data_IF_045802281512
#
_entry.id   IF_045802281512
#
_cell.length_a   1.000
_cell.length_b   1.000
_cell.length_c   1.000
_cell.angle_alpha   90.00
_cell.angle_beta   90.00
_cell.angle_gamma   90.00
#
_symmetry.space_group_name_H-M   'P 1'
#
loop_
_entity.id
_entity.type
_entity.pdbx_description
1 polymer ?
#
# COMPACT_ATOMS: atom_id res chain seq x y z
N UNK A 1 -65.49 -3.09 44.41
CA UNK A 1 -64.57 -4.18 43.46
C UNK A 1 -64.72 -3.62 41.93
N UNK A 2 -63.52 -2.96 41.86
CA UNK A 2 -62.49 -2.91 41.08
C UNK A 2 -62.18 -3.66 39.88
N UNK A 3 -62.09 -2.46 38.61
CA UNK A 3 -61.45 -3.10 36.99
C UNK A 3 -61.28 -4.58 36.64
N UNK A 4 -61.86 -4.63 34.93
CA UNK A 4 -60.70 -4.11 34.42
C UNK A 4 -61.31 -4.21 32.59
N UNK A 5 -60.82 -2.94 32.04
CA UNK A 5 -60.89 -2.97 30.95
C UNK A 5 -59.63 -3.54 29.69
N UNK A 6 -60.05 -4.49 28.75
CA UNK A 6 -58.98 -4.86 27.82
C UNK A 6 -59.60 -4.81 26.35
N UNK A 7 -58.93 -4.01 25.95
CA UNK A 7 -59.21 -3.45 24.19
C UNK A 7 -58.07 -4.19 23.61
N UNK A 8 -58.90 -5.13 22.43
CA UNK A 8 -57.74 -5.77 21.34
C UNK A 8 -57.74 -4.84 20.74
N UNK A 9 -56.42 -3.92 20.76
CA UNK A 9 -56.21 -3.06 19.47
C UNK A 9 -55.16 -4.20 18.32
N UNK A 10 -54.89 -4.09 17.83
CA UNK A 10 -54.51 -4.71 16.06
C UNK A 10 -53.15 -4.77 16.25
N UNK A 11 -51.98 -5.13 16.25
CA UNK A 11 -50.55 -5.15 16.08
C UNK A 11 -50.56 -4.84 14.23
N UNK A 12 -50.77 -4.04 13.82
CA UNK A 12 -50.29 -3.91 12.52
C UNK A 12 -48.71 -3.20 12.64
N UNK A 13 -47.58 -4.42 12.46
CA UNK A 13 -46.46 -4.67 12.10
C UNK A 13 -46.17 -4.31 10.51
N UNK A 14 -46.32 -2.94 10.13
CA UNK A 14 -46.04 -2.70 8.95
C UNK A 14 -44.40 -2.97 8.60
N UNK A 15 -44.31 -4.33 7.98
CA UNK A 15 -42.91 -4.43 7.51
C UNK A 15 -42.09 -3.33 6.90
N UNK A 16 -41.04 -2.60 7.68
CA UNK A 16 -40.04 -1.37 6.59
C UNK A 16 -39.44 -2.57 6.33
N UNK A 17 -39.49 -2.58 4.40
CA UNK A 17 -38.68 -2.95 3.71
C UNK A 17 -37.76 -1.95 3.82
N UNK A 18 -36.97 -1.81 4.67
CA UNK A 18 -35.56 -1.07 4.21
C UNK A 18 -35.20 -1.69 3.18
N UNK A 19 -35.76 -0.22 2.25
CA UNK A 19 -34.56 0.08 1.12
C UNK A 19 -33.16 -0.04 1.68
N UNK A 20 -32.50 -0.62 1.52
CA UNK A 20 -30.95 -0.97 1.12
C UNK A 20 -30.77 0.59 0.38
N UNK A 21 -30.84 1.45 0.77
CA UNK A 21 -30.31 3.07 -0.40
C UNK A 21 -29.14 2.07 -0.85
N UNK A 22 -29.08 1.42 -1.91
CA UNK A 22 -27.83 1.02 -2.60
C UNK A 22 -26.90 1.54 -3.42
N UNK A 23 -25.69 1.99 -2.24
CA UNK A 23 -24.82 2.96 -2.29
C UNK A 23 -24.03 3.16 -3.61
N UNK A 24 -24.32 4.50 -4.14
CA UNK A 24 -24.47 4.88 -5.50
C UNK A 24 -22.69 3.95 -5.92
N UNK A 25 -22.30 3.43 -6.51
CA UNK A 25 -21.25 2.98 -7.49
C UNK A 25 -20.48 4.44 -7.52
N UNK A 26 -19.26 4.27 -7.47
CA UNK A 26 -18.29 5.52 -7.47
C UNK A 26 -17.33 5.34 -8.60
N UNK A 27 -16.80 6.25 -9.46
CA UNK A 27 -15.63 6.29 -10.38
C UNK A 27 -14.32 6.74 -8.97
N UNK A 28 -13.08 6.57 -9.44
CA UNK A 28 -11.89 6.31 -8.80
C UNK A 28 -11.10 7.27 -9.98
N UNK A 29 -10.71 8.74 -9.47
CA UNK A 29 -10.15 9.53 -10.59
C UNK A 29 -8.85 10.07 -10.12
N UNK A 30 -8.11 9.79 -10.42
CA UNK A 30 -6.55 10.52 -10.18
C UNK A 30 -6.08 12.39 -10.36
N UNK A 31 -6.67 12.93 -11.64
CA UNK A 31 -6.20 14.13 -11.95
C UNK A 31 -7.26 14.52 -13.14
N UNK A 32 -7.12 16.11 -13.55
CA UNK A 32 -7.53 16.70 -14.71
C UNK A 32 -7.87 17.73 -14.63
N UNK A 33 -8.26 18.03 -15.94
CA UNK A 33 -8.51 19.84 -16.03
C UNK A 33 -9.59 19.93 -17.24
N UNK A 34 -9.54 21.35 -17.35
CA UNK A 34 -10.48 22.01 -17.63
C UNK A 34 -9.84 21.47 -19.37
N UNK A 35 -9.11 22.29 -19.62
CA UNK A 35 -8.16 21.87 -20.88
C UNK A 35 -7.79 20.51 -20.95
N UNK A 36 -8.05 19.97 -22.25
CA UNK A 36 -7.18 18.66 -22.91
C UNK A 36 -6.27 18.57 -22.82
N UNK A 37 -5.83 19.74 -23.46
CA UNK A 37 -4.06 19.42 -23.50
C UNK A 37 -3.26 19.30 -22.41
N UNK A 38 -3.60 19.95 -21.14
CA UNK A 38 -3.15 19.85 -19.96
C UNK A 38 -3.13 18.29 -19.19
N UNK A 39 -4.69 17.94 -19.27
CA UNK A 39 -5.05 16.61 -18.83
C UNK A 39 -4.25 15.52 -19.85
N UNK A 40 -4.14 15.75 -20.82
CA UNK A 40 -3.16 14.71 -21.71
C UNK A 40 -1.53 15.01 -21.49
N UNK A 41 -1.06 16.18 -20.90
CA UNK A 41 0.21 16.30 -20.52
C UNK A 41 0.40 15.62 -19.06
N UNK A 42 -0.52 15.27 -18.70
CA UNK A 42 -0.34 14.26 -16.70
C UNK A 42 0.17 12.99 -17.38
N UNK A 43 -0.15 12.51 -18.20
CA UNK A 43 0.35 11.26 -18.61
C UNK A 43 1.81 10.44 -18.38
N UNK A 44 2.43 11.85 -18.61
CA UNK A 44 4.10 12.20 -18.45
C UNK A 44 4.60 11.28 -17.02
N UNK A 45 3.58 11.76 -15.51
CA UNK A 45 3.84 11.21 -14.50
C UNK A 45 3.31 9.95 -13.83
N UNK A 46 2.53 9.58 -14.98
CA UNK A 46 1.91 8.02 -15.20
C UNK A 46 2.79 6.93 -14.64
N UNK A 47 3.63 6.45 -15.35
CA UNK A 47 4.78 5.81 -15.67
C UNK A 47 5.41 4.64 -14.03
N UNK A 48 5.21 6.36 -13.44
CA UNK A 48 6.23 5.77 -12.13
C UNK A 48 5.10 5.50 -11.52
N UNK A 49 3.75 6.04 -11.06
CA UNK A 49 3.09 5.52 -10.11
C UNK A 49 2.66 4.22 -10.57
N UNK A 50 2.62 3.54 -11.78
CA UNK A 50 2.04 2.38 -12.21
C UNK A 50 2.74 1.71 -11.92
N UNK A 51 4.21 1.64 -12.15
CA UNK A 51 5.39 0.94 -11.55
C UNK A 51 5.03 0.41 -9.72
N UNK A 52 4.84 1.53 -9.25
CA UNK A 52 4.67 1.97 -8.02
C UNK A 52 3.71 1.04 -7.73
N UNK A 53 2.67 0.87 -7.71
CA UNK A 53 0.87 0.48 -7.99
C UNK A 53 1.27 -1.27 -8.01
N UNK A 54 2.05 -1.66 -9.11
CA UNK A 54 2.08 -2.98 -9.31
C UNK A 54 3.08 -3.42 -8.17
N UNK A 55 3.97 -2.57 -7.60
CA UNK A 55 4.89 -3.22 -6.81
C UNK A 55 4.44 -3.75 -5.45
N UNK A 56 3.19 -2.28 -5.32
CA UNK A 56 2.97 -2.70 -4.11
C UNK A 56 1.06 -3.10 -4.29
N UNK A 57 0.81 -4.23 -5.22
CA UNK A 57 -0.20 -5.34 -5.37
C UNK A 57 -1.16 -4.61 -5.72
N UNK A 58 -1.51 -3.00 -5.85
CA UNK A 58 -2.88 -2.54 -7.16
C UNK A 58 -2.58 -2.53 -7.82
N UNK A 59 -3.55 -3.74 -8.72
CA UNK A 59 -3.78 -3.73 -10.10
C UNK A 59 -5.06 -2.47 -10.83
N UNK A 60 -4.72 -2.12 -11.64
CA UNK A 60 -5.84 -1.20 -12.77
C UNK A 60 -6.58 -2.10 -13.57
N UNK A 61 -8.05 -2.25 -13.80
CA UNK A 61 -8.81 -3.24 -14.85
C UNK A 61 -7.68 -2.33 -16.39
N UNK A 62 -8.42 -3.35 -16.93
CA UNK A 62 -7.81 -3.43 -18.32
C UNK A 62 -8.54 -2.09 -19.17
N UNK A 63 -7.10 -1.47 -19.75
CA UNK A 63 -7.61 -0.11 -20.64
C UNK A 63 -7.72 0.69 -19.59
N UNK A 64 -7.13 0.67 -18.31
CA UNK A 64 -6.74 2.02 -17.19
C UNK A 64 -5.52 2.17 -16.96
N UNK A 65 -4.90 3.45 -16.75
CA UNK A 65 -5.60 4.92 -16.68
C UNK A 65 -6.31 5.00 -17.71
N UNK A 66 -7.42 5.69 -17.86
CA UNK A 66 -7.80 6.16 -19.02
C UNK A 66 -8.23 7.65 -19.03
N UNK A 67 -7.87 8.45 -20.16
CA UNK A 67 -8.99 9.81 -20.03
C UNK A 67 -10.18 9.53 -20.76
N UNK A 68 -11.02 10.62 -20.04
CA UNK A 68 -12.21 10.63 -20.07
C UNK A 68 -12.75 12.32 -20.23
N UNK A 69 -13.58 12.75 -20.98
CA UNK A 69 -14.21 14.00 -20.73
C UNK A 69 -15.54 13.39 -19.54
N UNK A 70 -15.44 14.12 -18.83
CA UNK A 70 -16.64 14.08 -17.40
C UNK A 70 -18.26 14.21 -17.95
N UNK A 71 -18.00 14.73 -18.81
CA UNK A 71 -20.13 14.50 -19.29
C UNK A 71 -20.56 13.25 -19.66
N UNK A 72 -19.02 12.19 -20.42
CA UNK A 72 -19.58 11.12 -20.81
C UNK A 72 -19.41 10.02 -19.75
N UNK A 73 -19.41 9.76 -18.78
CA UNK A 73 -19.32 9.31 -17.40
C UNK A 73 -20.89 9.75 -16.73
N UNK A 74 -22.02 9.34 -16.28
CA UNK A 74 -23.01 9.80 -16.18
C UNK A 74 -22.68 9.36 -14.31
N UNK A 75 -23.53 10.79 -13.82
CA UNK A 75 -23.11 10.89 -12.66
C UNK A 75 -21.78 12.52 -12.10
N UNK A 76 -20.76 12.25 -13.19
CA UNK A 76 -20.00 13.44 -13.02
C UNK A 76 -20.26 14.77 -13.83
N UNK A 77 -19.58 15.72 -12.72
CA UNK A 77 -20.31 17.03 -13.38
C UNK A 77 -19.81 17.33 -14.81
N UNK A 78 -20.29 17.82 -15.95
CA UNK A 78 -19.60 18.04 -17.24
C UNK A 78 -18.27 19.55 -17.45
N UNK A 79 -17.61 19.25 -17.68
CA UNK A 79 -16.50 20.47 -18.13
C UNK A 79 -15.19 20.18 -17.98
N UNK A 80 -14.71 18.79 -17.69
CA UNK A 80 -13.37 18.60 -17.15
C UNK A 80 -12.67 17.14 -18.55
N UNK A 81 -11.64 16.87 -18.36
CA UNK A 81 -10.95 15.66 -18.69
C UNK A 81 -10.31 15.12 -17.65
N UNK A 82 -10.43 13.87 -17.45
CA UNK A 82 -10.22 13.44 -15.67
C UNK A 82 -9.47 12.17 -16.18
N UNK A 83 -8.64 11.69 -15.49
CA UNK A 83 -8.03 10.24 -15.93
C UNK A 83 -9.25 9.38 -14.88
N UNK A 84 -9.64 8.76 -15.46
CA UNK A 84 -10.31 7.37 -14.80
C UNK A 84 -9.57 6.08 -14.44
N UNK A 85 -9.02 5.90 -13.12
CA UNK A 85 -8.65 4.68 -12.76
C UNK A 85 -9.63 3.51 -12.50
N UNK A 86 -10.56 3.53 -12.02
CA UNK A 86 -11.60 2.68 -12.71
C UNK A 86 -12.76 2.84 -11.46
N UNK A 87 -14.05 1.93 -12.00
CA UNK A 87 -15.06 2.14 -11.24
C UNK A 87 -15.70 1.02 -10.28
N UNK A 88 -16.32 1.12 -9.19
CA UNK A 88 -16.33 0.29 -7.95
C UNK A 88 -17.54 0.35 -7.11
N UNK A 89 -18.52 -0.86 -7.02
CA UNK A 89 -19.33 -0.78 -5.73
C UNK A 89 -18.75 0.18 -4.90
N UNK A 90 -19.56 0.98 -3.77
CA UNK A 90 -19.34 1.69 -3.03
C UNK A 90 -18.44 1.32 -1.59
N UNK A 91 -19.28 -0.14 -1.25
CA UNK A 91 -18.14 -0.69 -0.53
C UNK A 91 -16.94 -1.46 -0.95
N UNK A 92 -16.49 -1.69 -1.97
CA UNK A 92 -14.65 -2.19 -2.41
C UNK A 92 -14.12 -0.60 -2.75
N UNK A 93 -14.88 0.58 -2.91
CA UNK A 93 -13.92 1.83 -3.17
C UNK A 93 -13.13 2.11 -1.78
N UNK A 94 -13.19 1.98 -1.07
CA UNK A 94 -12.67 2.34 0.30
C UNK A 94 -11.18 2.16 0.16
N UNK A 95 -10.70 0.94 0.64
CA UNK A 95 -9.44 0.30 0.55
C UNK A 95 -8.91 1.06 -0.80
N UNK A 96 -9.10 0.37 -1.88
CA UNK A 96 -8.59 0.75 -3.09
C UNK A 96 -8.15 2.65 -3.14
N UNK A 97 -9.06 3.61 -2.50
CA UNK A 97 -8.88 4.70 -2.85
C UNK A 97 -8.02 5.35 -2.11
N UNK A 98 -7.86 4.84 -0.25
CA UNK A 98 -6.97 4.93 0.60
C UNK A 98 -5.57 4.33 0.14
N UNK A 99 -5.22 3.52 -0.93
CA UNK A 99 -4.07 2.84 -1.28
C UNK A 99 -3.43 4.38 -2.25
N UNK A 100 -4.77 4.63 -3.25
CA UNK A 100 -4.35 5.29 -4.24
C UNK A 100 -4.09 6.47 -4.07
N UNK A 101 -4.39 7.22 -2.20
CA UNK A 101 -4.41 8.38 -2.21
C UNK A 101 -2.74 8.55 -1.16
N UNK A 102 -2.51 7.40 -0.82
CA UNK A 102 -0.98 7.22 -0.47
C UNK A 102 0.05 7.60 -0.91
N UNK A 103 -0.02 6.89 -2.69
CA UNK A 103 0.66 6.90 -3.37
C UNK A 103 0.64 7.94 -4.61
N UNK A 104 -0.65 8.28 -4.78
CA UNK A 104 -1.16 9.43 -5.76
C UNK A 104 -2.03 10.30 -4.76
N UNK A 105 -1.85 11.54 -4.23
CA UNK A 105 -2.41 12.12 -3.26
C UNK A 105 -3.69 13.08 -3.90
N UNK A 106 -3.11 13.54 -5.39
CA UNK A 106 -4.26 13.93 -6.23
C UNK A 106 -5.58 12.82 -5.80
N UNK A 107 -5.68 12.30 -6.02
CA UNK A 107 -6.47 10.92 -6.34
C UNK A 107 -7.46 11.27 -5.53
N UNK A 108 -9.34 10.97 -6.28
CA UNK A 108 -10.35 11.44 -5.43
C UNK A 108 -11.55 10.64 -5.90
N UNK A 109 -12.61 10.23 -5.48
CA UNK A 109 -13.76 9.38 -5.58
C UNK A 109 -14.76 10.29 -5.78
N UNK A 110 -15.84 10.06 -7.07
CA UNK A 110 -16.92 10.82 -7.23
C UNK A 110 -18.37 9.31 -7.57
N UNK A 111 -19.17 9.83 -6.80
CA UNK A 111 -20.74 8.99 -7.35
C UNK A 111 -20.99 9.07 -8.62
N UNK A 112 -21.00 7.72 -9.20
CA UNK A 112 -21.73 7.91 -10.66
C UNK A 112 -23.33 6.71 -11.03
N UNK A 113 -23.37 6.90 -12.26
CA UNK A 113 -24.44 6.20 -12.61
C UNK A 113 -24.30 5.15 -13.24
N UNK A 114 -23.58 4.14 -12.60
CA UNK A 114 -23.37 3.29 -14.04
C UNK A 114 -23.98 2.01 -13.74
N UNK A 115 -24.75 1.12 -14.04
CA UNK A 115 -24.92 -0.38 -13.60
C UNK A 115 -23.42 -1.21 -13.19
N UNK A 116 -24.03 -2.10 -12.55
CA UNK A 116 -23.22 -3.18 -11.59
C UNK A 116 -22.06 -3.78 -12.77
N UNK A 117 -22.50 -4.32 -13.92
CA UNK A 117 -22.22 -5.17 -14.84
C UNK A 117 -20.96 -4.13 -15.70
N UNK A 118 -21.19 -3.23 -15.54
CA UNK A 118 -20.00 -1.84 -16.20
C UNK A 118 -18.98 -1.30 -15.60
N UNK A 119 -18.96 -1.70 -14.03
CA UNK A 119 -17.82 -1.44 -12.79
C UNK A 119 -16.89 -2.31 -12.83
N UNK A 120 -15.38 -1.96 -13.17
CA UNK A 120 -14.49 -2.48 -13.68
C UNK A 120 -13.62 -1.56 -12.15
N UNK A 121 -13.70 -2.23 -10.97
CA UNK A 121 -12.83 -1.84 -9.74
C UNK A 121 -11.18 -2.23 -10.29
N UNK A 122 -10.63 -1.37 -9.36
CA UNK A 122 -9.06 -1.71 -9.88
C UNK A 122 -9.19 -2.92 -8.30
N UNK A 123 -7.85 -3.64 -8.68
CA UNK A 123 -7.86 -4.89 -7.04
C UNK A 123 -6.92 -4.14 -5.98
N UNK A 124 -7.46 -3.95 -4.57
CA UNK A 124 -6.82 -4.05 -3.39
C UNK A 124 -5.13 -4.71 -3.44
N UNK A 125 -4.28 -4.32 -2.88
CA UNK A 125 -3.45 -5.25 -3.25
C UNK A 125 -4.15 -6.34 -1.68
N UNK A 126 -3.28 -7.34 -1.31
CA UNK A 126 -3.72 -8.38 -0.41
C UNK A 126 -3.60 -7.83 1.01
N UNK A 127 -2.14 -7.15 1.19
CA UNK A 127 -1.87 -6.60 2.17
C UNK A 127 -2.00 -4.78 1.82
N UNK A 128 -2.70 -4.12 3.19
CA UNK A 128 -2.35 -2.72 2.80
C UNK A 128 -1.21 -2.25 3.36
N UNK A 129 -1.13 -1.04 2.30
CA UNK A 129 -0.11 -0.27 2.28
C UNK A 129 -0.13 0.82 3.83
N UNK A 130 0.59 1.31 4.27
CA UNK A 130 0.69 1.77 5.55
C UNK A 130 1.37 2.98 5.58
N UNK A 131 1.42 4.08 5.80
CA UNK A 131 2.26 5.03 5.69
C UNK A 131 2.73 5.41 7.27
N UNK A 132 4.11 5.38 7.24
CA UNK A 132 4.60 6.11 8.39
C UNK A 132 4.89 7.01 8.86
N UNK A 133 5.23 7.63 9.96
CA UNK A 133 5.47 9.20 10.31
C UNK A 133 6.56 9.75 9.97
N UNK A 134 7.56 8.89 9.39
CA UNK A 134 8.89 9.04 9.33
C UNK A 134 8.57 9.94 7.74
N UNK A 135 9.07 11.51 7.86
CA UNK A 135 8.69 12.61 6.74
C UNK A 135 10.28 13.11 6.58
N UNK A 136 11.09 12.94 4.94
CA UNK A 136 11.93 13.76 5.26
C UNK A 136 12.02 14.77 4.69
N UNK A 137 12.45 16.13 4.66
CA UNK A 137 11.88 16.99 3.63
C UNK A 137 13.58 16.96 2.72
N UNK A 138 13.81 17.00 1.70
CA UNK A 138 14.91 17.12 0.99
C UNK A 138 14.90 18.33 -0.14
N UNK A 139 15.78 18.73 0.04
CA UNK A 139 15.78 20.17 -0.29
C UNK A 139 16.00 20.05 -2.26
N UNK A 140 15.66 20.92 -2.82
CA UNK A 140 14.87 22.36 -2.63
C UNK A 140 13.43 22.23 -2.06
N UNK A 141 12.30 21.31 -2.69
CA UNK A 141 11.14 21.14 -2.13
C UNK A 141 10.47 19.66 -2.93
N UNK A 142 11.91 18.29 -2.82
CA UNK A 142 11.29 16.76 -2.58
C UNK A 142 11.13 16.57 -1.41
N UNK A 143 9.93 15.69 -1.04
CA UNK A 143 9.65 15.11 0.03
C UNK A 143 9.93 13.47 0.38
N UNK A 144 10.87 12.79 0.89
CA UNK A 144 10.62 11.12 1.13
C UNK A 144 9.82 11.25 2.26
N UNK A 145 8.73 10.04 1.51
CA UNK A 145 7.93 9.30 2.60
C UNK A 145 8.42 8.06 2.58
N UNK A 146 8.08 7.05 3.66
CA UNK A 146 8.18 5.90 4.02
C UNK A 146 6.75 4.96 4.31
N UNK A 147 6.54 4.31 3.54
CA UNK A 147 5.11 2.90 3.66
C UNK A 147 5.82 1.82 4.02
N UNK A 148 5.05 0.81 5.05
CA UNK A 148 5.34 -0.31 4.95
C UNK A 148 4.23 -1.22 4.77
N UNK A 149 4.51 -2.47 4.18
CA UNK A 149 3.71 -3.24 3.60
C UNK A 149 3.87 -5.01 4.04
N UNK A 150 3.00 -5.55 4.46
CA UNK A 150 3.22 -7.06 5.02
C UNK A 150 3.34 -7.88 3.85
N UNK A 151 4.11 -9.12 3.74
CA UNK A 151 4.10 -9.66 3.00
C UNK A 151 4.28 -11.30 3.35
N UNK A 152 3.57 -12.16 2.97
CA UNK A 152 3.96 -13.62 3.04
C UNK A 152 4.18 -14.26 1.99
N UNK A 153 5.27 -15.00 1.78
CA UNK A 153 5.61 -16.40 1.22
C UNK A 153 5.34 -17.21 1.89
N UNK A 154 4.83 -18.97 1.11
CA UNK A 154 4.64 -19.97 1.37
C UNK A 154 5.14 -20.54 0.79
N UNK A 155 5.79 -21.99 1.02
CA UNK A 155 6.32 -22.92 0.22
C UNK A 155 5.57 -23.60 -0.80
N UNK A 156 5.97 -24.22 -1.91
CA UNK A 156 5.11 -24.37 -3.16
C UNK A 156 4.35 -25.62 -2.58
N UNK A 157 3.20 -25.66 -3.74
CA UNK A 157 2.26 -26.89 -3.17
C UNK A 157 2.97 -28.10 -2.66
N UNK A 158 4.20 -28.61 -3.20
CA UNK A 158 4.91 -29.73 -2.96
C UNK A 158 5.42 -30.00 -1.74
N UNK A 159 5.55 -28.76 -0.77
CA UNK A 159 6.20 -28.36 0.08
C UNK A 159 7.26 -27.71 0.09
N UNK A 160 8.16 -27.69 -0.94
CA UNK A 160 9.27 -27.53 -0.95
C UNK A 160 9.60 -25.51 -1.06
N UNK A 161 10.49 -24.88 -0.18
CA UNK A 161 11.07 -23.79 -0.14
C UNK A 161 10.44 -23.09 1.57
N UNK A 162 11.02 -22.11 1.97
CA UNK A 162 10.02 -21.36 3.43
C UNK A 162 9.43 -20.78 2.96
N UNK A 163 8.58 -20.98 3.99
CA UNK A 163 7.62 -20.09 4.63
C UNK A 163 8.82 -18.44 5.13
N UNK A 164 7.97 -17.17 4.66
CA UNK A 164 9.12 -16.55 4.64
C UNK A 164 7.62 -14.89 5.29
N UNK A 165 7.57 -14.43 6.59
CA UNK A 165 6.65 -13.47 6.56
C UNK A 165 7.97 -12.14 6.86
N UNK A 166 7.37 -10.80 6.06
CA UNK A 166 8.23 -10.27 5.91
C UNK A 166 7.46 -8.53 6.49
N UNK A 167 7.86 -7.64 6.81
CA UNK A 167 7.42 -6.16 6.13
C UNK A 167 8.31 -5.61 5.32
N UNK A 168 7.38 -5.09 3.92
CA UNK A 168 8.29 -4.42 3.03
C UNK A 168 8.41 -2.64 3.55
N UNK A 169 9.39 -2.07 3.12
CA UNK A 169 9.89 -0.87 3.70
C UNK A 169 10.19 0.06 2.37
N UNK A 170 8.74 0.31 1.49
CA UNK A 170 9.01 1.38 0.30
C UNK A 170 9.20 2.78 1.11
N UNK A 171 10.00 3.39 0.25
CA UNK A 171 10.97 4.47 0.21
C UNK A 171 10.44 5.39 -1.16
N UNK A 172 9.34 6.73 -1.28
CA UNK A 172 9.07 7.15 -2.01
C UNK A 172 9.38 8.69 -2.13
N UNK A 173 10.35 8.98 -2.77
CA UNK A 173 10.55 10.52 -3.48
C UNK A 173 9.03 11.01 -4.06
N UNK A 174 8.80 12.40 -3.27
CA UNK A 174 7.91 12.98 -4.34
C UNK A 174 8.17 14.23 -4.35
N UNK A 175 7.70 14.63 -5.72
CA UNK A 175 7.62 16.19 -5.68
C UNK A 175 7.01 17.07 -4.78
N UNK A 176 7.30 18.15 -4.91
CA UNK A 176 6.13 19.37 -4.09
C UNK A 176 4.95 18.98 -4.97
N UNK A 177 4.54 18.72 -6.09
CA UNK A 177 3.74 18.64 -6.95
C UNK A 177 3.09 17.58 -6.35
N UNK A 178 3.45 16.39 -5.89
CA UNK A 178 3.02 15.26 -5.40
C UNK A 178 2.90 14.50 -6.53
N UNK A 179 3.98 14.43 -7.44
CA UNK A 179 4.51 13.37 -8.25
C UNK A 179 5.44 12.38 -7.60
N UNK A 180 5.86 11.06 -7.78
CA UNK A 180 6.50 10.47 -7.76
C UNK A 180 8.12 10.73 -8.52
N UNK A 181 8.82 10.83 -7.84
CA UNK A 181 10.75 11.20 -8.80
C UNK A 181 11.32 9.94 -8.67
N UNK A 182 11.18 9.55 -7.44
CA UNK A 182 11.86 7.98 -7.48
C UNK A 182 11.63 7.12 -6.19
N UNK A 183 11.90 6.18 -6.34
CA UNK A 183 11.56 5.30 -5.56
C UNK A 183 12.49 3.90 -4.99
N UNK A 184 13.06 3.49 -3.57
CA UNK A 184 13.67 2.35 -2.85
C UNK A 184 12.94 1.66 -2.42
N UNK A 185 13.52 0.58 -1.42
CA UNK A 185 12.92 -0.50 -0.80
C UNK A 185 14.08 -1.34 -0.76
N UNK A 186 13.40 -1.88 1.10
CA UNK A 186 14.19 -2.76 1.95
C UNK A 186 13.51 -3.45 2.82
N UNK A 187 13.92 -4.44 3.10
CA UNK A 187 13.32 -5.39 4.60
C UNK A 187 13.60 -4.77 5.38
N UNK A 188 12.23 -4.87 6.55
CA UNK A 188 12.57 -4.54 8.09
C UNK A 188 12.46 -6.11 8.73
N UNK A 189 11.30 -6.03 9.90
CA UNK A 189 10.80 -6.83 10.20
C UNK A 189 10.86 -8.23 9.26
N UNK A 190 11.71 -9.51 9.93
CA UNK A 190 11.29 -11.06 8.65
C UNK A 190 11.64 -11.99 9.64
N UNK A 191 10.41 -12.92 9.48
CA UNK A 191 10.46 -14.74 10.07
C UNK A 191 11.01 -15.67 8.67
N UNK A 192 11.69 -16.29 9.02
CA UNK A 192 12.04 -17.27 7.85
C UNK A 192 12.15 -18.56 8.02
N UNK A 193 11.21 -19.19 8.38
CA UNK A 193 10.84 -21.14 8.45
C UNK A 193 11.08 -21.36 7.22
N UNK A 194 11.67 -22.86 7.25
CA UNK A 194 11.75 -23.59 6.15
C UNK A 194 12.59 -24.68 6.22
N UNK A 195 12.81 -25.45 5.50
CA UNK A 195 14.01 -26.63 5.03
C UNK A 195 14.62 -26.48 3.78
N UNK A 196 15.70 -26.05 3.65
CA UNK A 196 16.30 -26.02 2.13
C UNK A 196 16.88 -27.46 1.72
N UNK A 197 18.10 -27.28 1.18
CA UNK A 197 19.03 -28.45 0.72
C UNK A 197 20.20 -29.07 1.77
N UNK A 198 20.46 -28.16 2.63
CA UNK A 198 21.51 -27.88 3.76
C UNK A 198 20.82 -28.22 5.15
N UNK A 199 19.37 -27.90 5.23
CA UNK A 199 18.68 -28.18 6.62
C UNK A 199 17.88 -27.00 7.01
N UNK A 200 16.99 -27.42 8.13
CA UNK A 200 16.36 -26.12 8.33
C UNK A 200 16.84 -24.88 8.41
N UNK A 201 15.84 -23.61 8.11
CA UNK A 201 16.20 -22.69 8.23
C UNK A 201 15.36 -22.08 9.43
N UNK A 202 15.96 -21.39 9.78
CA UNK A 202 15.24 -20.75 11.13
C UNK A 202 15.76 -19.17 11.68
N UNK A 203 15.38 -17.73 11.14
CA UNK A 203 16.55 -17.36 11.07
C UNK A 203 14.91 -15.53 11.39
N UNK A 204 15.41 -14.94 12.69
CA UNK A 204 13.81 -13.67 12.52
C UNK A 204 14.97 -12.64 12.74
N UNK A 205 14.34 -11.33 11.87
CA UNK A 205 14.70 -9.99 12.34
C UNK A 205 13.54 -9.39 12.76
N UNK A 206 13.57 -9.01 13.90
CA UNK A 206 12.86 -7.93 14.57
C UNK A 206 13.17 -6.37 15.06
N UNK A 207 12.46 -5.87 15.42
CA UNK A 207 12.59 -4.33 16.19
C UNK A 207 13.33 -3.56 14.74
N UNK A 208 12.58 -3.36 14.05
CA UNK A 208 13.11 -2.23 12.67
C UNK A 208 12.82 -1.17 13.37
N UNK A 209 13.76 0.02 13.16
CA UNK A 209 13.58 1.23 13.67
C UNK A 209 14.35 2.21 12.44
N UNK A 210 13.93 3.14 12.07
CA UNK A 210 13.90 4.36 11.05
C UNK A 210 14.65 5.33 11.92
N UNK A 211 16.00 5.80 11.69
CA UNK A 211 16.60 6.91 12.13
C UNK A 211 16.66 8.20 11.26
N UNK A 212 16.50 9.91 11.02
CA UNK A 212 16.67 10.07 10.00
C UNK A 212 18.19 10.50 11.06
N UNK A 213 19.16 10.36 9.69
CA UNK A 213 20.45 11.08 10.06
C UNK A 213 20.59 12.70 9.87
N UNK A 214 22.13 12.99 10.94
CA UNK A 214 22.28 14.31 10.93
C UNK A 214 22.60 14.78 9.48
N UNK A 215 23.46 13.99 8.29
CA UNK A 215 23.39 14.09 7.22
C UNK A 215 21.68 14.21 6.22
N UNK A 216 21.81 15.83 5.83
CA UNK A 216 20.74 16.14 4.72
C UNK A 216 20.08 14.59 4.02
N UNK A 217 18.92 14.25 4.01
CA UNK A 217 18.54 13.38 2.86
C UNK A 217 18.61 11.75 3.15
N UNK A 218 19.34 11.48 4.58
CA UNK A 218 19.81 10.13 4.33
C UNK A 218 18.94 10.03 5.60
N UNK A 219 18.34 8.62 5.88
CA UNK A 219 17.42 7.92 6.98
C UNK A 219 18.48 6.25 7.01
N UNK A 220 18.40 5.78 7.92
CA UNK A 220 18.71 4.47 8.65
C UNK A 220 18.13 3.70 8.95
N UNK A 221 17.78 2.56 8.48
CA UNK A 221 16.48 1.22 8.57
C UNK A 221 17.86 0.72 9.84
N UNK A 222 17.62 -0.09 10.78
CA UNK A 222 18.34 -0.87 11.95
C UNK A 222 17.46 -1.73 12.09
N UNK A 223 17.68 -2.88 12.28
CA UNK A 223 17.01 -4.30 13.03
C UNK A 223 18.17 -5.37 13.41
N UNK A 224 17.47 -6.15 14.36
CA UNK A 224 17.93 -7.26 14.91
C UNK A 224 17.70 -8.19 14.59
N UNK A 225 18.58 -9.13 13.90
CA UNK A 225 18.59 -10.20 13.57
C UNK A 225 19.00 -11.45 14.33
N UNK A 226 18.39 -12.79 14.53
CA UNK A 226 18.99 -13.82 14.70
C UNK A 226 18.83 -15.27 14.52
N UNK A 227 19.56 -16.09 14.70
CA UNK A 227 18.70 -17.44 14.49
C UNK A 227 17.53 -18.25 15.23
N UNK A 228 16.31 -18.49 14.84
CA UNK A 228 15.32 -18.54 15.58
C UNK A 228 15.24 -20.18 16.07
N UNK A 229 16.51 -21.02 15.36
CA UNK A 229 16.42 -22.40 15.71
C UNK A 229 18.12 -22.80 16.30
N UNK A 230 18.72 -24.24 16.40
CA UNK A 230 19.59 -24.79 16.43
C UNK A 230 20.93 -23.97 15.95
N UNK A 231 21.44 -23.14 16.12
CA UNK A 231 22.80 -22.68 15.09
C UNK A 231 24.06 -23.40 15.38
N UNK A 232 24.50 -23.93 14.20
CA UNK A 232 25.62 -25.04 14.34
C UNK A 232 26.98 -23.93 14.71
N UNK A 233 28.05 -25.15 15.42
CA UNK A 233 28.85 -24.39 15.85
C UNK A 233 29.91 -23.39 15.11
N UNK A 234 29.86 -22.07 15.44
CA UNK A 234 30.56 -21.16 14.48
C UNK A 234 29.61 -20.31 13.70
N UNK A 235 28.66 -20.53 13.36
CA UNK A 235 27.36 -20.44 12.92
C UNK A 235 27.03 -18.94 13.54
N UNK A 236 26.80 -17.69 12.92
CA UNK A 236 26.15 -16.47 13.44
C UNK A 236 24.74 -16.61 14.06
N UNK A 237 25.20 -16.37 15.35
CA UNK A 237 23.58 -16.43 16.00
C UNK A 237 23.11 -15.31 16.30
N UNK A 238 23.29 -14.07 16.03
CA UNK A 238 23.25 -13.09 16.21
C UNK A 238 23.68 -11.81 15.24
N UNK A 239 23.02 -10.85 14.58
CA UNK A 239 23.73 -9.46 14.32
C UNK A 239 22.85 -8.45 14.04
N UNK A 240 23.43 -7.16 14.22
CA UNK A 240 22.29 -6.08 14.15
C UNK A 240 23.08 -5.79 12.49
N UNK A 241 21.55 -5.31 11.69
CA UNK A 241 21.43 -5.23 10.42
C UNK A 241 21.44 -3.63 10.12
N UNK A 242 21.56 -3.18 9.41
CA UNK A 242 21.56 -1.63 8.81
C UNK A 242 21.15 -1.84 7.13
N UNK A 243 20.37 -0.74 6.78
CA UNK A 243 20.74 -0.35 5.85
C UNK A 243 20.37 1.27 5.72
N UNK A 244 21.43 2.02 4.98
CA UNK A 244 21.33 3.45 4.55
C UNK A 244 20.63 3.87 3.96
N UNK A 245 19.14 4.38 3.74
CA UNK A 245 18.84 5.18 2.68
C UNK A 245 19.01 6.36 2.25
N UNK A 246 19.62 6.54 1.07
CA UNK A 246 20.22 8.60 0.65
C UNK A 246 18.91 8.96 -0.63
N UNK A 247 18.48 9.76 0.00
CA UNK A 247 17.35 10.88 -1.11
C UNK A 247 18.32 11.94 -1.59
N UNK A 248 18.15 12.21 -2.75
CA UNK A 248 18.64 13.34 -3.23
C UNK A 248 17.12 14.24 -4.19
N UNK A 249 17.18 15.28 -4.70
CA UNK A 249 16.37 15.91 -5.22
C UNK A 249 15.52 15.36 -6.51
N UNK A 250 16.29 14.36 -6.72
CA UNK A 250 15.29 13.53 -7.86
C UNK A 250 15.74 12.10 -7.73
N UNK A 251 16.38 11.36 -7.10
CA UNK A 251 16.92 10.31 -6.73
C UNK A 251 16.95 9.63 -5.59
N UNK A 252 16.37 8.36 -5.03
CA UNK A 252 16.32 7.71 -3.50
C UNK A 252 16.99 6.46 -4.19
N UNK A 253 17.94 5.98 -3.17
CA UNK A 253 18.43 4.28 -3.14
C UNK A 253 18.92 4.18 -1.53
N UNK A 254 18.40 2.79 -1.38
CA UNK A 254 18.69 1.81 -0.47
C UNK A 254 20.39 1.24 -0.84
N UNK A 255 21.14 1.28 0.35
CA UNK A 255 22.38 0.83 0.25
C UNK A 255 22.15 -0.57 0.51
N UNK A 256 23.48 -1.43 0.16
CA UNK A 256 23.93 -2.70 0.81
C UNK A 256 23.45 -3.00 2.22
N UNK A 257 23.07 -4.45 2.59
CA UNK A 257 22.60 -4.27 4.47
C UNK A 257 23.87 -4.69 4.75
N UNK A 258 24.67 -3.84 5.92
CA UNK A 258 25.54 -3.60 6.63
C UNK A 258 25.48 -4.71 7.99
N UNK A 259 26.24 -5.20 8.13
CA UNK A 259 26.24 -6.28 9.98
C UNK A 259 27.51 -5.96 10.61
N UNK A 260 26.58 -5.49 11.92
CA UNK A 260 27.23 -5.35 12.96
C UNK A 260 27.04 -5.94 14.12
N UNK A 261 28.19 -5.75 15.49
CA UNK A 261 27.62 -6.63 16.75
C UNK A 261 27.12 -8.10 16.47
N UNK A 262 28.34 -8.77 15.29
CA UNK A 262 27.91 -10.56 14.80
C UNK A 262 28.23 -11.01 16.19
N UNK A 263 27.42 -12.20 16.76
CA UNK A 263 28.16 -13.28 17.77
C UNK A 263 28.06 -14.66 16.68
N UNK A 264 28.52 -15.46 17.16
CA UNK A 264 28.92 -17.09 16.65
C UNK A 264 28.35 -17.86 17.75
N UNK A 265 28.03 -19.07 17.84
CA UNK A 265 28.08 -20.07 18.50
C UNK A 265 28.96 -20.56 18.62
N UNK A 266 28.90 -20.75 20.07
CA UNK A 266 30.38 -21.53 20.80
C UNK A 266 30.68 -22.96 20.39
N UNK A 267 31.53 -23.35 20.13
CA UNK A 267 32.00 -24.72 20.11
C UNK A 267 32.63 -25.43 21.39
N UNK A 268 31.78 -26.36 22.17
CA UNK A 268 32.20 -27.10 23.06
C UNK A 268 33.10 -28.62 22.68
#
# INVERSE_FOLDING_TARGET
MRSSILVLGLMAFTGALQAEAADKPVALIWKGSKDKAEAEGQVYSWGKFEKLFEKTGLTLPEGHPRLVQSKTVPGLKPGFWVWLLGTCPSEDAGPVLEHLKLLAPGTYSREVKLPTKKLACPKAPESPLLARDEVLKVPPDATLRVFTQEETESPDEEGNGNTVSRTRFHFVLFSKDGEVLDTADTEGDMDVSGNDSSGPIAYRCTNTRLETSKNKGKVVLTRQCGASGFAECGSMVSADESVTVTATDLAVSASAMERTNIEHAECE
#
